data_IF_523090689738
#
_entry.id   IF_523090689738
#
_cell.length_a   1.000
_cell.length_b   1.000
_cell.length_c   1.000
_cell.angle_alpha   90.00
_cell.angle_beta   90.00
_cell.angle_gamma   90.00
#
_symmetry.space_group_name_H-M   'P 1'
#
loop_
_entity.id
_entity.type
_entity.pdbx_description
1 polymer ?
#
# COMPACT_ATOMS: atom_id res chain seq x y z
N UNK A 1 9.81 0.88 -24.76
CA UNK A 1 9.59 0.09 -23.46
C UNK A 1 7.95 -0.86 -24.05
N UNK A 2 7.88 -2.31 -24.30
CA UNK A 2 6.86 -2.76 -24.53
C UNK A 2 5.84 -2.69 -23.47
N UNK A 3 4.82 -2.43 -23.88
CA UNK A 3 3.55 -1.75 -23.20
C UNK A 3 2.70 -3.17 -22.73
N UNK A 4 3.04 -4.59 -23.38
CA UNK A 4 2.84 -5.82 -22.92
C UNK A 4 3.81 -6.47 -21.73
N UNK A 5 5.02 -5.92 -21.92
CA UNK A 5 5.82 -6.50 -20.85
C UNK A 5 5.31 -6.27 -19.30
N UNK A 6 5.60 -4.38 -19.57
CA UNK A 6 5.01 -3.47 -18.55
C UNK A 6 3.57 -3.99 -17.65
N UNK A 7 2.57 -4.54 -18.65
CA UNK A 7 1.37 -5.01 -18.22
C UNK A 7 1.26 -6.06 -17.49
N UNK A 8 2.05 -7.28 -18.50
CA UNK A 8 2.41 -8.41 -17.41
C UNK A 8 3.28 -8.71 -16.35
N UNK A 9 4.03 -7.72 -15.92
CA UNK A 9 4.80 -7.59 -14.79
C UNK A 9 4.17 -6.60 -13.64
N UNK A 10 3.36 -5.62 -13.96
CA UNK A 10 2.47 -5.24 -13.14
C UNK A 10 1.46 -5.93 -12.59
N UNK A 11 0.88 -6.51 -13.48
CA UNK A 11 0.29 -7.99 -12.72
C UNK A 11 0.36 -8.90 -11.81
N UNK A 12 1.93 -9.80 -12.72
CA UNK A 12 2.30 -10.20 -11.63
C UNK A 12 2.80 -10.54 -10.07
N UNK A 13 3.06 -8.88 -9.86
CA UNK A 13 3.43 -8.34 -9.00
C UNK A 13 2.28 -7.66 -8.10
N UNK A 14 1.26 -7.42 -8.60
CA UNK A 14 -0.29 -7.26 -7.56
C UNK A 14 -0.78 -8.57 -7.64
N UNK A 15 -0.07 -10.03 -8.11
CA UNK A 15 -0.92 -10.63 -7.60
C UNK A 15 0.02 -11.16 -6.21
N UNK A 16 1.19 -10.59 -6.29
CA UNK A 16 1.04 -11.24 -4.74
C UNK A 16 0.76 -10.72 -3.29
N UNK A 17 0.17 -10.10 -3.34
CA UNK A 17 -1.09 -9.31 -2.54
C UNK A 17 -1.90 -9.89 -2.12
N UNK A 18 -3.00 -10.82 -2.68
CA UNK A 18 -3.96 -12.08 -2.56
C UNK A 18 -3.18 -13.45 -2.63
N UNK A 19 -1.68 -13.73 -2.59
CA UNK A 19 -0.97 -14.66 -2.63
C UNK A 19 -0.76 -14.48 -1.28
N UNK A 20 -0.48 -13.60 -0.85
CA UNK A 20 -0.09 -13.22 0.73
C UNK A 20 -1.25 -13.70 1.59
N UNK A 21 -2.13 -12.57 1.19
CA UNK A 21 -3.10 -12.68 2.17
C UNK A 21 -3.86 -14.28 2.16
N UNK A 22 -3.72 -15.22 1.39
CA UNK A 22 -3.98 -16.69 1.05
C UNK A 22 -3.47 -16.89 2.37
N UNK A 23 -1.90 -17.03 2.25
CA UNK A 23 -1.24 -17.78 2.89
C UNK A 23 -0.94 -17.27 4.37
N UNK A 24 -1.36 -16.30 4.52
CA UNK A 24 -1.25 -15.62 5.98
C UNK A 24 -2.72 -16.04 6.48
N UNK A 25 -3.90 -16.22 5.69
CA UNK A 25 -5.12 -16.61 6.40
C UNK A 25 -5.02 -18.10 6.92
N UNK A 26 -4.22 -18.86 5.89
CA UNK A 26 -3.84 -20.71 6.49
C UNK A 26 -2.87 -20.54 7.35
N UNK A 27 -1.70 -19.55 7.51
CA UNK A 27 -0.65 -19.63 8.96
C UNK A 27 -1.41 -19.34 10.17
N UNK A 28 -2.33 -18.68 9.58
CA UNK A 28 -3.18 -17.76 11.13
C UNK A 28 -4.39 -18.50 11.71
N UNK A 29 -5.14 -19.55 10.78
CA UNK A 29 -6.31 -19.88 10.89
C UNK A 29 -6.64 -20.27 12.79
N UNK A 30 -5.38 -20.41 13.09
CA UNK A 30 -5.21 -21.18 14.50
C UNK A 30 -5.02 -20.27 15.62
N UNK A 31 -4.65 -19.09 15.15
CA UNK A 31 -3.96 -17.92 16.52
C UNK A 31 -4.19 -16.27 16.10
N UNK A 32 -5.88 -16.21 15.98
CA UNK A 32 -6.90 -14.78 15.16
C UNK A 32 -7.21 -14.56 16.72
N UNK A 33 -6.21 -13.67 17.51
CA UNK A 33 -6.56 -12.83 18.30
C UNK A 33 -6.17 -11.59 17.85
N UNK A 34 -6.57 -11.05 18.79
CA UNK A 34 -7.09 -9.34 18.11
C UNK A 34 -5.96 -8.50 18.16
N UNK A 35 -4.90 -8.75 19.53
CA UNK A 35 -3.64 -8.73 19.48
C UNK A 35 -2.50 -8.37 18.61
N UNK A 36 -2.89 -10.11 17.81
CA UNK A 36 -2.08 -10.21 17.10
C UNK A 36 -2.02 -9.71 15.43
N UNK A 37 -3.46 -9.03 15.46
CA UNK A 37 -4.21 -8.32 14.26
C UNK A 37 -3.45 -6.93 14.27
N UNK A 38 -3.63 -6.03 15.56
CA UNK A 38 -2.84 -4.62 15.94
C UNK A 38 -1.62 -5.06 15.46
N UNK A 39 -0.44 -5.93 16.27
CA UNK A 39 1.09 -5.77 15.85
C UNK A 39 0.80 -6.63 13.99
N UNK A 40 0.23 -6.91 13.39
CA UNK A 40 0.54 -6.96 12.02
C UNK A 40 -0.34 -6.03 11.35
N UNK A 41 -0.87 -5.16 11.63
CA UNK A 41 -1.51 -4.05 11.12
C UNK A 41 -0.37 -2.83 11.45
N UNK A 42 -0.05 -2.63 12.67
CA UNK A 42 0.80 -1.61 12.68
C UNK A 42 2.18 -2.02 12.27
N UNK A 43 2.89 -3.01 12.48
CA UNK A 43 3.53 -3.62 10.81
C UNK A 43 3.66 -3.10 9.68
N UNK A 44 2.55 -3.74 9.36
CA UNK A 44 2.57 -3.04 8.12
C UNK A 44 1.97 -2.06 7.20
N UNK A 45 1.63 -1.42 8.62
CA UNK A 45 1.19 0.13 8.15
C UNK A 45 2.56 1.34 8.15
N UNK A 46 3.37 1.09 9.25
CA UNK A 46 5.09 1.32 9.15
C UNK A 46 5.88 0.80 7.81
N UNK A 47 5.49 -0.05 7.70
CA UNK A 47 6.41 -0.57 6.32
C UNK A 47 5.60 0.27 4.65
N UNK A 48 4.38 0.10 4.90
CA UNK A 48 4.01 1.08 3.64
C UNK A 48 3.90 2.29 3.53
N UNK A 49 3.91 3.21 4.98
CA UNK A 49 4.29 4.45 5.02
C UNK A 49 5.79 4.49 4.86
N UNK A 50 6.75 3.96 5.34
CA UNK A 50 8.31 4.36 5.10
C UNK A 50 8.50 4.12 3.16
N UNK A 51 8.06 3.16 2.65
CA UNK A 51 8.10 2.63 0.87
C UNK A 51 7.41 4.12 0.34
N UNK A 52 6.05 4.28 1.09
CA UNK A 52 5.23 5.90 0.50
C UNK A 52 6.69 6.87 0.41
N UNK A 53 6.96 7.23 1.73
CA UNK A 53 7.76 8.49 1.96
C UNK A 53 8.83 8.34 1.09
N UNK A 54 9.74 7.45 1.18
CA UNK A 54 11.20 7.30 1.13
C UNK A 54 11.24 6.14 -0.21
N UNK A 55 10.45 5.85 -0.74
CA UNK A 55 10.78 5.10 -2.20
C UNK A 55 9.50 6.18 -3.08
N UNK A 56 8.28 5.83 -3.16
CA UNK A 56 7.35 6.14 -3.68
C UNK A 56 7.32 7.72 -4.47
N UNK A 57 7.51 8.70 -3.39
CA UNK A 57 7.63 10.10 -3.16
C UNK A 57 8.82 10.74 -4.06
N UNK A 58 9.97 10.26 -3.52
CA UNK A 58 11.19 10.68 -4.35
C UNK A 58 10.79 10.15 -5.57
N UNK A 59 10.58 9.18 -5.93
CA UNK A 59 10.24 8.57 -7.24
C UNK A 59 9.27 9.79 -8.01
N UNK A 60 8.25 10.24 -7.78
CA UNK A 60 7.35 11.14 -8.14
C UNK A 60 8.05 12.53 -8.01
N UNK A 61 9.08 12.97 -7.70
CA UNK A 61 9.24 14.03 -7.38
C UNK A 61 10.57 14.25 -8.62
N UNK A 62 11.40 12.80 -9.01
CA UNK A 62 12.64 12.80 -10.14
C UNK A 62 11.61 12.98 -11.64
N UNK A 63 10.23 12.20 -11.37
CA UNK A 63 9.58 11.64 -12.43
C UNK A 63 8.36 12.95 -13.03
N UNK A 64 8.16 13.68 -11.79
CA UNK A 64 6.86 14.85 -11.89
C UNK A 64 7.36 16.19 -11.33
N UNK A 65 6.08 16.95 -11.64
CA UNK A 65 6.62 18.23 -10.71
C UNK A 65 6.39 18.15 -9.21
N UNK A 66 7.58 18.82 -8.39
CA UNK A 66 7.95 19.12 -7.29
C UNK A 66 6.53 18.96 -6.29
N UNK A 67 5.87 20.31 -7.07
CA UNK A 67 4.79 20.70 -5.85
C UNK A 67 2.93 19.50 -6.21
N UNK A 68 2.94 18.98 -7.41
CA UNK A 68 1.84 18.27 -7.55
C UNK A 68 1.80 17.07 -6.71
N UNK A 69 3.61 16.85 -6.84
CA UNK A 69 3.69 15.30 -5.99
C UNK A 69 3.30 15.15 -4.28
N UNK A 70 3.42 16.93 -4.11
CA UNK A 70 3.24 16.57 -2.69
C UNK A 70 1.60 16.97 -2.56
N UNK A 71 1.19 17.89 -2.96
CA UNK A 71 -0.65 18.49 -3.58
C UNK A 71 -1.48 16.82 -3.41
N UNK A 72 -0.77 16.00 -4.39
CA UNK A 72 -1.47 14.40 -4.76
C UNK A 72 -1.16 13.63 -3.56
N UNK A 73 0.05 13.56 -2.71
CA UNK A 73 -0.07 12.80 -1.34
C UNK A 73 -1.26 13.72 -0.95
N UNK A 74 -1.03 14.47 -0.15
CA UNK A 74 -2.00 15.53 1.21
C UNK A 74 -3.63 15.77 0.54
N UNK A 75 -3.86 15.10 -1.16
CA UNK A 75 -5.29 15.01 -1.43
C UNK A 75 -5.19 13.29 -1.06
N UNK A 76 -4.65 12.46 -1.12
CA UNK A 76 -4.83 11.01 -1.19
C UNK A 76 -5.24 10.83 0.15
N UNK A 77 -4.22 11.70 1.03
CA UNK A 77 -4.59 11.57 2.56
C UNK A 77 -6.19 12.19 2.87
N UNK A 78 -6.20 13.19 2.15
CA UNK A 78 -7.43 13.65 2.72
C UNK A 78 -8.62 12.93 2.69
N UNK A 79 -8.69 12.27 1.10
CA UNK A 79 -9.42 11.32 0.88
C UNK A 79 -9.84 9.95 1.63
N UNK A 80 -8.66 9.39 2.14
CA UNK A 80 -8.56 8.19 3.02
C UNK A 80 -9.07 8.54 4.46
N UNK A 81 -8.71 9.94 4.76
CA UNK A 81 -9.28 10.31 5.82
C UNK A 81 -10.80 10.59 5.99
N UNK A 82 -11.45 11.06 4.45
CA UNK A 82 -12.71 11.37 4.34
C UNK A 82 -13.54 9.89 4.72
N UNK A 83 -12.91 8.86 3.31
CA UNK A 83 -13.51 7.61 3.61
C UNK A 83 -13.46 6.81 4.54
N UNK A 84 -13.04 6.94 5.64
CA UNK A 84 -12.92 6.27 6.97
C UNK A 84 -14.21 6.94 7.86
N UNK A 85 -14.00 8.04 7.60
CA UNK A 85 -15.31 9.10 8.51
C UNK A 85 -16.35 8.68 7.75
N UNK A 86 -16.84 8.54 6.86
CA UNK A 86 -17.89 7.81 5.89
C UNK A 86 -18.24 6.47 6.51
N UNK A 87 -17.79 5.47 6.59
CA UNK A 87 -17.57 4.45 6.91
C UNK A 87 -17.72 4.18 8.70
N UNK A 88 -17.43 5.04 9.50
CA UNK A 88 -17.67 4.83 10.68
C UNK A 88 -19.22 5.50 11.34
#
# INVERSE_FOLDING_TARGET
GNRRKAFRLSFLSGLAEPLGAVVGYILFLTFFSDTIFGFLFAAVAGIMVFISLDELLPAAREYGEHHVAIYGLVAGMAVMAMSLQLFL
#
